data_IF_478657767610
#
_entry.id   IF_478657767610
#
_cell.length_a   1.000
_cell.length_b   1.000
_cell.length_c   1.000
_cell.angle_alpha   90.00
_cell.angle_beta   90.00
_cell.angle_gamma   90.00
#
_symmetry.space_group_name_H-M   'P 1'
#
loop_
_entity.id
_entity.type
_entity.pdbx_description
1 polymer ?
#
# COMPACT_ATOMS: atom_id res chain seq x y z
N UNK A 1 -67.72 -19.05 23.23
CA UNK A 1 -66.32 -19.25 23.73
C UNK A 1 -65.55 -20.06 22.10
N UNK A 2 -65.70 -19.69 21.57
CA UNK A 2 -65.18 -20.45 19.98
C UNK A 2 -64.28 -18.97 19.68
N UNK A 3 -64.72 -17.76 20.33
CA UNK A 3 -63.16 -16.54 19.62
C UNK A 3 -62.32 -16.58 20.00
N UNK A 4 -62.52 -16.84 21.42
CA UNK A 4 -61.38 -16.86 21.88
C UNK A 4 -60.07 -17.97 21.99
N UNK A 5 -60.48 -19.48 21.48
CA UNK A 5 -59.25 -20.02 20.69
C UNK A 5 -58.78 -19.58 19.39
N UNK A 6 -59.60 -19.14 18.53
CA UNK A 6 -59.16 -18.46 17.46
C UNK A 6 -57.96 -16.86 17.90
N UNK A 7 -58.67 -16.66 18.58
CA UNK A 7 -57.75 -15.35 18.91
C UNK A 7 -56.20 -15.75 19.71
N UNK A 8 -56.41 -17.02 20.49
CA UNK A 8 -55.13 -17.68 20.65
C UNK A 8 -54.10 -18.42 19.91
N UNK A 9 -55.00 -18.74 18.75
CA UNK A 9 -54.11 -19.17 17.46
C UNK A 9 -53.65 -18.63 16.82
N UNK A 10 -54.08 -16.87 16.80
CA UNK A 10 -53.35 -16.16 16.03
C UNK A 10 -52.33 -15.89 16.86
N UNK A 11 -52.56 -15.37 17.89
CA UNK A 11 -51.55 -14.50 18.66
C UNK A 11 -50.05 -16.08 19.01
N UNK A 12 -50.34 -17.14 19.13
CA UNK A 12 -49.81 -18.54 19.48
C UNK A 12 -48.65 -18.40 17.91
N UNK A 13 -49.32 -18.16 16.44
CA UNK A 13 -48.44 -17.69 15.45
C UNK A 13 -47.77 -16.79 15.41
N UNK A 14 -47.72 -15.63 16.51
CA UNK A 14 -46.78 -14.30 15.73
C UNK A 14 -45.42 -14.56 16.44
N UNK A 15 -45.14 -15.40 17.25
CA UNK A 15 -43.70 -15.30 17.87
C UNK A 15 -43.10 -16.20 18.21
N UNK A 16 -43.23 -16.67 16.85
CA UNK A 16 -41.64 -17.25 16.17
C UNK A 16 -41.24 -16.36 15.28
N UNK A 17 -40.62 -15.17 15.44
CA UNK A 17 -39.79 -14.46 15.17
C UNK A 17 -38.22 -15.21 15.56
N UNK A 18 -37.88 -16.21 14.34
CA UNK A 18 -36.90 -16.80 14.01
C UNK A 18 -35.69 -15.55 14.38
N UNK A 19 -35.06 -15.22 15.20
CA UNK A 19 -34.12 -14.74 15.29
C UNK A 19 -32.91 -15.49 14.19
N UNK A 20 -32.82 -15.22 12.89
CA UNK A 20 -32.12 -15.62 12.52
C UNK A 20 -30.71 -15.61 12.70
N UNK A 21 -30.06 -16.03 13.37
CA UNK A 21 -28.53 -15.99 14.08
C UNK A 21 -27.73 -15.17 12.60
N UNK A 22 -28.11 -13.93 12.72
CA UNK A 22 -27.63 -13.53 11.18
C UNK A 22 -25.96 -13.57 11.52
N UNK A 23 -25.85 -14.00 10.25
CA UNK A 23 -24.01 -14.07 10.25
C UNK A 23 -23.40 -13.04 9.19
N UNK A 24 -22.46 -12.26 9.42
CA UNK A 24 -22.16 -10.98 8.69
C UNK A 24 -20.95 -12.03 7.50
N UNK A 25 -21.45 -11.85 6.31
CA UNK A 25 -19.96 -12.42 5.84
C UNK A 25 -18.91 -11.92 5.18
N UNK A 26 -17.59 -12.18 5.79
CA UNK A 26 -16.42 -11.52 5.42
C UNK A 26 -15.73 -12.22 4.24
N UNK A 27 -15.45 -11.36 3.29
CA UNK A 27 -14.60 -11.83 2.17
C UNK A 27 -13.31 -11.58 2.56
N UNK A 28 -12.37 -13.11 2.32
CA UNK A 28 -11.09 -12.84 1.64
C UNK A 28 -10.67 -13.50 0.97
N UNK A 29 -9.52 -13.03 0.02
CA UNK A 29 -8.39 -13.11 -0.75
C UNK A 29 -7.63 -14.39 -0.87
N UNK A 30 -7.41 -15.59 -1.59
CA UNK A 30 -7.29 -16.52 -1.32
C UNK A 30 -6.16 -16.19 -1.95
N UNK A 31 -5.07 -16.49 -0.29
CA UNK A 31 -3.42 -16.17 -1.20
C UNK A 31 -2.86 -17.33 -1.52
N UNK A 32 -2.41 -17.16 -2.52
CA UNK A 32 -1.62 -18.40 -3.20
C UNK A 32 -0.09 -18.12 -2.24
N UNK A 33 0.11 -19.31 -1.23
CA UNK A 33 1.17 -19.28 -0.63
C UNK A 33 1.82 -19.25 0.63
N UNK A 34 1.74 -19.13 1.63
CA UNK A 34 2.55 -18.89 2.82
C UNK A 34 1.38 -18.08 4.32
N UNK A 35 0.48 -17.88 4.49
CA UNK A 35 -0.39 -17.60 5.61
C UNK A 35 -1.49 -18.58 5.48
N UNK A 36 -1.49 -19.26 6.92
CA UNK A 36 -2.73 -19.87 6.92
C UNK A 36 -4.05 -19.36 7.15
N UNK A 37 -4.24 -18.38 6.35
CA UNK A 37 -5.75 -17.65 6.01
C UNK A 37 -6.78 -18.68 5.96
N UNK A 38 -6.72 -19.65 5.54
CA UNK A 38 -7.55 -20.95 5.74
C UNK A 38 -7.75 -21.14 7.18
N UNK A 39 -6.72 -21.63 8.11
CA UNK A 39 -7.06 -21.82 9.29
C UNK A 39 -7.43 -20.40 10.19
N UNK A 40 -7.44 -19.60 9.62
CA UNK A 40 -8.44 -18.10 10.62
C UNK A 40 -9.92 -18.36 10.38
N UNK A 41 -10.01 -18.82 8.70
CA UNK A 41 -11.87 -18.70 8.33
C UNK A 41 -12.12 -19.81 8.75
N UNK A 42 -11.39 -21.32 9.11
CA UNK A 42 -11.79 -22.25 9.71
C UNK A 42 -11.23 -22.10 11.46
N UNK A 43 -11.20 -21.27 12.14
CA UNK A 43 -11.51 -20.80 13.45
C UNK A 43 -12.65 -19.94 13.48
N UNK A 44 -13.38 -18.95 12.39
CA UNK A 44 -13.96 -18.58 12.70
C UNK A 44 -15.46 -19.60 12.07
N UNK A 45 -15.53 -20.12 11.38
CA UNK A 45 -16.15 -21.51 10.96
C UNK A 45 -16.13 -22.01 12.13
N UNK A 46 -15.56 -22.42 13.05
CA UNK A 46 -15.65 -23.43 14.07
C UNK A 46 -16.35 -22.90 15.15
N UNK A 47 -16.19 -21.33 15.31
CA UNK A 47 -16.67 -20.92 16.49
C UNK A 47 -18.44 -20.16 16.04
N UNK A 48 -19.54 -21.00 16.38
CA UNK A 48 -21.01 -21.14 16.57
C UNK A 48 -21.31 -19.17 17.02
N UNK A 49 -20.42 -19.10 18.21
CA UNK A 49 -20.70 -17.48 18.65
C UNK A 49 -20.15 -16.26 17.39
N UNK A 50 -19.25 -16.75 16.29
CA UNK A 50 -18.35 -15.84 15.99
C UNK A 50 -19.39 -14.42 15.19
N UNK A 51 -20.63 -15.06 14.88
CA UNK A 51 -21.07 -13.99 13.85
C UNK A 51 -21.08 -13.86 12.38
N UNK A 52 -19.90 -14.50 12.30
CA UNK A 52 -19.26 -14.09 10.56
C UNK A 52 -18.82 -15.51 9.97
N UNK A 53 -19.15 -15.37 8.82
CA UNK A 53 -19.03 -16.49 7.87
C UNK A 53 -18.06 -15.96 6.51
N UNK A 54 -17.30 -16.82 6.47
CA UNK A 54 -16.33 -16.25 5.16
C UNK A 54 -17.07 -16.72 4.03
N UNK A 55 -16.44 -15.79 3.17
CA UNK A 55 -16.30 -15.90 1.46
C UNK A 55 -14.84 -16.22 0.92
N UNK A 56 -14.49 -17.02 0.24
CA UNK A 56 -13.25 -17.15 -0.53
C UNK A 56 -13.40 -16.76 -1.85
N UNK A 57 -12.60 -15.58 -1.97
CA UNK A 57 -12.40 -14.97 -3.36
C UNK A 57 -11.06 -15.26 -3.74
N UNK A 58 -10.49 -15.25 -5.04
CA UNK A 58 -9.30 -15.38 -5.80
C UNK A 58 -8.25 -14.43 -5.27
N UNK A 59 -8.49 -13.03 -5.14
CA UNK A 59 -8.20 -12.31 -5.32
C UNK A 59 -8.58 -10.83 -4.42
N UNK A 60 -8.90 -9.80 -3.90
CA UNK A 60 -9.14 -8.62 -3.57
C UNK A 60 -10.01 -7.69 -4.40
N UNK A 61 -10.32 -8.18 -5.52
CA UNK A 61 -10.23 -7.70 -6.84
C UNK A 61 -11.56 -8.16 -6.98
N UNK A 62 -11.91 -9.71 -6.39
CA UNK A 62 -12.82 -10.25 -7.10
C UNK A 62 -13.88 -10.15 -5.54
N UNK A 63 -13.16 -10.03 -4.14
CA UNK A 63 -13.94 -9.26 -3.37
C UNK A 63 -14.85 -8.22 -3.10
N UNK A 64 -14.11 -6.83 -4.07
CA UNK A 64 -14.76 -5.59 -4.33
C UNK A 64 -15.94 -5.83 -5.16
N UNK A 65 -15.50 -6.98 -5.93
CA UNK A 65 -16.80 -7.16 -6.83
C UNK A 65 -17.68 -8.03 -6.25
N UNK A 66 -17.88 -8.86 -5.25
CA UNK A 66 -18.84 -10.01 -4.47
C UNK A 66 -19.50 -9.00 -3.16
N UNK A 67 -18.75 -7.70 -3.11
CA UNK A 67 -19.16 -6.24 -2.01
C UNK A 67 -20.38 -5.67 -2.87
N UNK A 68 -19.88 -5.69 -3.88
CA UNK A 68 -20.67 -4.68 -4.89
C UNK A 68 -22.45 -5.57 -5.43
N UNK A 69 -21.98 -6.69 -5.65
CA UNK A 69 -22.92 -7.99 -5.77
C UNK A 69 -23.89 -8.34 -4.08
N UNK A 70 -23.81 -7.85 -3.35
CA UNK A 70 -24.03 -8.14 -2.04
C UNK A 70 -23.90 -9.61 -1.90
N UNK A 71 -23.08 -10.64 -2.11
CA UNK A 71 -22.53 -11.59 -2.10
C UNK A 71 -21.67 -11.78 -0.72
N UNK A 72 -21.19 -10.89 -0.32
CA UNK A 72 -20.49 -10.27 0.59
C UNK A 72 -20.61 -9.24 1.58
N UNK A 73 -20.09 -9.04 2.74
CA UNK A 73 -20.93 -7.92 3.44
C UNK A 73 -19.83 -7.00 4.16
N UNK A 74 -18.30 -7.75 3.56
CA UNK A 74 -17.40 -6.85 4.29
C UNK A 74 -16.29 -7.19 4.14
N UNK A 75 -14.65 -6.86 3.85
CA UNK A 75 -13.48 -7.22 3.58
C UNK A 75 -12.48 -6.11 4.26
N UNK A 76 -11.35 -6.70 4.53
CA UNK A 76 -10.00 -5.89 4.59
C UNK A 76 -9.39 -5.26 3.55
N UNK A 77 -9.32 -3.99 3.15
CA UNK A 77 -8.87 -3.60 2.22
C UNK A 77 -7.54 -2.55 2.82
N UNK A 78 -6.18 -2.52 1.61
CA UNK A 78 -5.23 -1.51 1.52
C UNK A 78 -6.05 -0.10 0.82
N UNK A 79 -5.18 0.83 0.89
CA UNK A 79 -5.54 2.07 0.49
C UNK A 79 -5.57 2.09 -0.92
N UNK A 80 -4.80 1.26 -1.76
CA UNK A 80 -4.43 1.28 -2.96
C UNK A 80 -5.89 0.46 -3.60
N UNK A 81 -6.64 -0.15 -2.53
CA UNK A 81 -7.70 -0.87 -3.29
C UNK A 81 -8.91 -0.10 -3.08
N UNK A 82 -8.71 0.86 -1.85
CA UNK A 82 -10.27 1.93 -1.93
C UNK A 82 -10.00 2.89 -3.08
N UNK A 83 -8.73 2.86 -3.74
CA UNK A 83 -8.79 3.89 -5.03
C UNK A 83 -9.33 3.37 -6.27
N UNK A 84 -8.84 1.99 -6.30
CA UNK A 84 -9.66 0.96 -7.03
C UNK A 84 -10.75 0.75 -7.34
N UNK A 85 -11.56 0.67 -6.11
CA UNK A 85 -13.05 0.42 -5.63
C UNK A 85 -14.06 1.80 -6.04
N UNK A 86 -13.37 3.01 -5.80
CA UNK A 86 -13.74 4.33 -5.95
C UNK A 86 -13.63 4.57 -8.07
N UNK A 87 -12.60 4.08 -8.48
CA UNK A 87 -12.85 4.45 -10.00
C UNK A 87 -13.77 3.14 -10.77
N UNK A 88 -13.85 2.02 -9.79
CA UNK A 88 -14.93 1.13 -10.49
C UNK A 88 -16.63 1.73 -9.77
N UNK A 89 -16.53 2.59 -9.22
CA UNK A 89 -17.67 2.91 -8.96
C UNK A 89 -18.95 2.24 -7.84
N UNK A 90 -17.77 1.24 -7.15
CA UNK A 90 -18.49 0.75 -5.98
C UNK A 90 -18.27 1.42 -4.61
N UNK A 91 -19.25 1.95 -4.18
CA UNK A 91 -20.08 2.69 -2.98
C UNK A 91 -19.34 1.50 -1.59
N UNK A 92 -18.61 1.88 -1.19
CA UNK A 92 -18.08 1.64 0.03
C UNK A 92 -17.99 2.27 1.02
N UNK A 93 -18.23 1.86 2.58
CA UNK A 93 -17.93 2.57 3.77
C UNK A 93 -16.69 2.11 4.44
N UNK A 94 -15.87 2.61 4.63
CA UNK A 94 -14.58 2.47 6.06
C UNK A 94 -15.51 2.42 6.81
N UNK A 95 -15.41 1.41 7.81
CA UNK A 95 -15.98 1.58 9.49
C UNK A 95 -14.56 1.80 10.01
N UNK A 96 -13.50 0.87 10.04
CA UNK A 96 -12.82 0.32 10.66
C UNK A 96 -11.27 0.50 10.39
N UNK A 97 -10.00 1.11 11.25
CA UNK A 97 -8.42 0.79 10.33
C UNK A 97 -8.64 -0.11 11.42
N UNK A 98 -7.10 -1.16 10.85
CA UNK A 98 -6.17 -1.79 11.60
C UNK A 98 -4.86 -1.10 11.77
N UNK A 99 -5.08 0.02 12.80
CA UNK A 99 -3.38 0.08 12.95
C UNK A 99 -2.50 -0.31 13.90
N UNK A 100 -1.27 -0.33 13.36
CA UNK A 100 -0.12 -1.11 14.40
C UNK A 100 0.19 -0.52 15.39
N UNK A 101 -0.07 1.36 15.88
CA UNK A 101 0.18 1.39 17.00
C UNK A 101 -0.81 2.07 17.91
N UNK A 102 -1.51 1.46 19.28
CA UNK A 102 -2.59 1.78 19.73
C UNK A 102 -2.83 3.11 20.45
N UNK A 103 -1.53 3.97 20.14
CA UNK A 103 -1.43 5.23 21.47
C UNK A 103 -1.28 6.51 19.89
N UNK A 104 -1.00 6.23 18.79
CA UNK A 104 -1.20 7.14 17.72
C UNK A 104 -1.91 7.26 17.19
N UNK A 105 -3.42 8.42 16.76
CA UNK A 105 -4.02 8.17 16.15
C UNK A 105 -4.09 8.74 14.97
N UNK A 106 -4.55 8.53 13.96
CA UNK A 106 -3.96 8.60 12.45
C UNK A 106 -3.19 8.53 11.81
N UNK A 107 -1.98 7.54 12.15
CA UNK A 107 -1.12 7.61 11.49
C UNK A 107 -0.11 6.32 11.87
N UNK A 108 -0.21 5.38 10.27
CA UNK A 108 0.49 4.10 10.62
C UNK A 108 2.45 4.67 10.68
N UNK A 109 2.43 5.57 9.67
CA UNK A 109 4.04 5.74 9.96
C UNK A 109 3.53 7.05 8.96
N UNK A 110 4.55 8.50 9.51
CA UNK A 110 5.03 9.29 8.79
C UNK A 110 5.96 9.26 7.76
N UNK A 111 6.39 10.37 6.96
CA UNK A 111 7.47 10.06 5.80
C UNK A 111 8.03 11.84 5.84
N UNK A 112 9.17 11.41 6.29
CA UNK A 112 9.97 12.70 6.61
C UNK A 112 10.77 12.76 5.50
N UNK A 113 11.40 14.52 5.06
CA UNK A 113 12.39 14.91 4.57
C UNK A 113 13.77 15.32 5.19
N UNK A 114 14.70 14.76 5.46
CA UNK A 114 15.83 15.57 6.29
C UNK A 114 16.80 16.35 5.23
N UNK A 115 16.69 17.42 6.15
CA UNK A 115 17.97 18.62 5.41
C UNK A 115 18.83 18.86 6.21
N UNK A 116 20.35 18.93 5.41
CA UNK A 116 21.21 19.50 6.39
C UNK A 116 21.15 20.66 7.25
N UNK A 117 21.53 20.82 8.24
CA UNK A 117 21.28 22.37 8.89
C UNK A 117 21.85 23.27 8.08
N UNK A 118 23.50 22.92 7.29
CA UNK A 118 24.10 23.95 6.41
C UNK A 118 23.26 24.40 4.96
N UNK A 119 22.22 23.72 4.65
CA UNK A 119 20.96 24.19 3.72
C UNK A 119 20.12 25.20 4.12
N UNK A 120 19.69 26.40 3.81
CA UNK A 120 18.55 26.97 4.29
C UNK A 120 17.26 26.72 3.06
N UNK A 121 16.25 26.11 3.69
CA UNK A 121 15.03 25.45 2.33
C UNK A 121 13.88 25.85 2.95
N UNK A 122 13.80 27.09 2.38
CA UNK A 122 12.03 27.80 2.51
C UNK A 122 11.22 26.58 2.00
N UNK A 123 11.46 26.73 0.63
CA UNK A 123 10.63 26.07 -0.81
C UNK A 123 11.21 24.94 -1.08
N UNK A 124 10.36 23.96 -1.79
CA UNK A 124 11.01 22.93 -2.67
C UNK A 124 12.01 22.83 -3.65
N UNK A 125 11.76 23.92 -4.48
CA UNK A 125 12.30 24.87 -5.16
C UNK A 125 13.68 25.15 -4.89
N UNK A 126 13.96 25.04 -3.65
CA UNK A 126 15.27 24.94 -2.90
C UNK A 126 16.38 23.95 -3.21
N UNK A 127 15.92 22.84 -3.35
CA UNK A 127 16.11 21.38 -3.26
C UNK A 127 17.14 21.50 -5.15
N UNK A 128 16.50 22.47 -6.09
CA UNK A 128 17.54 22.45 -7.28
C UNK A 128 18.81 22.30 -6.64
N UNK A 129 19.07 21.28 -7.66
CA UNK A 129 21.22 21.09 -8.10
C UNK A 129 21.48 20.44 -6.17
N UNK A 130 20.30 20.22 -5.43
CA UNK A 130 21.07 19.64 -4.08
C UNK A 130 21.12 18.76 -4.21
N UNK A 131 22.42 18.15 -3.48
CA UNK A 131 22.39 16.62 -3.84
C UNK A 131 21.48 15.24 -2.86
N UNK A 132 20.74 14.45 -3.32
CA UNK A 132 19.60 13.91 -2.69
C UNK A 132 20.51 12.27 -2.14
N UNK A 133 19.53 11.80 -0.98
CA UNK A 133 20.12 10.85 -0.46
C UNK A 133 18.55 9.67 -0.52
N UNK A 134 18.66 9.08 -1.54
CA UNK A 134 16.96 8.41 -1.69
C UNK A 134 17.19 6.78 -1.00
N UNK A 135 15.93 7.01 -0.50
CA UNK A 135 15.65 5.22 0.66
C UNK A 135 15.53 4.31 -0.69
N UNK A 136 15.03 4.42 -1.79
CA UNK A 136 14.89 3.46 -2.74
C UNK A 136 13.24 2.81 -2.50
N UNK A 137 13.12 1.50 -3.24
CA UNK A 137 12.04 1.04 -2.70
C UNK A 137 12.65 -0.78 -2.65
N UNK A 138 11.96 -1.53 -2.28
CA UNK A 138 12.47 -2.87 -1.81
C UNK A 138 11.52 -3.18 -2.42
N UNK A 139 11.41 -4.06 -3.58
CA UNK A 139 10.62 -5.31 -4.02
C UNK A 139 10.95 -6.54 -3.82
N UNK A 140 11.94 -6.86 -3.38
CA UNK A 140 12.22 -8.28 -3.24
C UNK A 140 11.99 -8.69 -1.51
N UNK A 141 11.98 -7.56 -0.46
CA UNK A 141 12.14 -8.27 0.86
C UNK A 141 10.45 -8.03 1.49
N UNK A 142 9.78 -8.25 0.23
CA UNK A 142 8.29 -7.70 1.15
C UNK A 142 8.01 -8.03 2.26
N UNK A 143 8.76 -7.44 3.67
CA UNK A 143 8.99 -7.65 4.84
C UNK A 143 8.45 -6.02 5.60
N UNK A 144 8.39 -4.98 5.02
CA UNK A 144 8.35 -3.65 5.02
C UNK A 144 6.88 -3.01 4.47
N UNK A 145 6.07 -3.59 4.76
CA UNK A 145 4.62 -3.48 3.89
C UNK A 145 4.25 -1.87 4.16
N UNK A 146 5.12 -1.02 5.08
CA UNK A 146 4.52 0.70 4.42
C UNK A 146 5.74 1.15 3.86
N UNK A 147 6.29 0.79 2.66
CA UNK A 147 7.19 1.47 1.97
C UNK A 147 7.29 0.92 1.00
N UNK A 148 6.36 1.15 -0.39
CA UNK A 148 6.35 0.51 -1.40
C UNK A 148 6.81 1.43 -2.48
N UNK A 149 6.98 0.97 -3.71
CA UNK A 149 7.42 1.79 -5.51
C UNK A 149 6.43 3.03 -5.70
N UNK A 150 5.07 2.75 -5.15
CA UNK A 150 4.05 3.73 -5.43
C UNK A 150 4.41 4.83 -4.40
N UNK A 151 4.47 4.74 -3.12
CA UNK A 151 4.73 5.58 -1.92
C UNK A 151 6.22 6.59 -2.43
N UNK A 152 7.19 5.74 -2.92
CA UNK A 152 8.60 6.39 -2.70
C UNK A 152 8.60 7.54 -4.27
N UNK A 153 7.52 6.79 -5.38
CA UNK A 153 7.24 7.47 -6.56
C UNK A 153 6.29 8.78 -6.68
N UNK A 154 5.30 8.63 -5.71
CA UNK A 154 4.20 9.45 -5.18
C UNK A 154 5.26 10.85 -4.79
N UNK A 155 5.72 10.68 -3.66
CA UNK A 155 6.78 11.73 -3.08
C UNK A 155 7.64 12.39 -3.77
N UNK A 156 8.61 11.62 -4.58
CA UNK A 156 9.56 12.28 -5.57
C UNK A 156 8.88 13.02 -6.53
N UNK A 157 7.39 12.44 -7.22
CA UNK A 157 6.54 13.34 -7.97
C UNK A 157 5.98 14.48 -7.02
N UNK A 158 6.36 14.53 -5.93
CA UNK A 158 5.46 15.88 -5.12
C UNK A 158 6.75 17.08 -5.22
N UNK A 159 8.34 16.55 -5.13
CA UNK A 159 9.26 17.38 -5.23
C UNK A 159 9.31 17.69 -6.43
N UNK A 160 9.76 16.57 -7.73
CA UNK A 160 9.88 17.24 -8.69
C UNK A 160 9.15 16.89 -9.84
N UNK A 161 8.89 17.87 -10.62
CA UNK A 161 8.05 18.37 -11.94
C UNK A 161 8.66 17.38 -12.75
N UNK A 162 7.63 16.23 -13.31
CA UNK A 162 7.75 15.18 -14.49
C UNK A 162 8.53 16.22 -15.85
N UNK A 163 8.75 15.79 -16.61
CA UNK A 163 9.01 16.08 -17.70
C UNK A 163 8.21 15.17 -18.41
N UNK A 164 7.97 15.37 -19.62
CA UNK A 164 7.54 14.67 -20.88
C UNK A 164 7.90 14.94 -22.17
N UNK A 165 9.16 13.85 -22.07
CA UNK A 165 9.90 13.49 -23.83
C UNK A 165 9.18 12.67 -24.61
N UNK A 166 8.87 12.67 -25.73
CA UNK A 166 8.30 11.91 -26.10
C UNK A 166 8.96 10.72 -26.90
N UNK A 167 10.22 11.21 -26.92
CA UNK A 167 11.31 10.10 -27.40
C UNK A 167 11.81 8.90 -26.62
N UNK A 168 11.12 8.74 -25.22
CA UNK A 168 11.46 8.10 -23.65
C UNK A 168 10.58 7.60 -22.76
N UNK A 169 11.13 6.18 -22.12
CA UNK A 169 9.71 5.82 -21.96
C UNK A 169 9.16 6.73 -20.63
N UNK A 170 7.94 6.59 -20.02
CA UNK A 170 7.82 7.47 -18.78
C UNK A 170 8.48 7.09 -17.58
N UNK A 171 9.04 5.76 -17.56
CA UNK A 171 9.98 5.63 -16.07
C UNK A 171 10.86 6.24 -16.32
N UNK A 172 12.20 6.45 -17.85
CA UNK A 172 12.83 7.02 -17.80
C UNK A 172 12.79 8.75 -17.95
N UNK A 173 11.67 9.24 -18.14
CA UNK A 173 11.32 10.79 -18.09
C UNK A 173 11.55 10.77 -16.58
N UNK A 174 10.64 10.07 -15.56
CA UNK A 174 10.76 10.30 -14.39
C UNK A 174 12.43 10.14 -13.81
N UNK A 175 13.45 9.23 -14.03
CA UNK A 175 14.90 8.95 -13.75
C UNK A 175 14.95 10.65 -14.06
N UNK A 176 14.96 10.89 -15.76
CA UNK A 176 15.69 12.14 -16.26
C UNK A 176 15.50 13.42 -15.36
N UNK A 177 13.78 13.36 -14.95
CA UNK A 177 13.75 14.45 -14.26
C UNK A 177 14.28 14.46 -12.98
N UNK A 178 14.33 13.24 -11.91
CA UNK A 178 15.28 13.54 -11.01
C UNK A 178 16.68 13.82 -11.14
N UNK A 179 17.48 13.31 -12.15
CA UNK A 179 18.73 13.47 -12.23
C UNK A 179 19.18 14.99 -12.85
N UNK A 180 17.93 15.81 -13.63
CA UNK A 180 17.92 17.08 -14.06
C UNK A 180 18.05 18.16 -13.13
N UNK A 181 17.22 17.39 -11.65
CA UNK A 181 16.37 18.30 -10.63
C UNK A 181 17.73 18.48 -9.36
N UNK A 182 18.14 17.02 -8.96
CA UNK A 182 19.00 17.04 -7.90
C UNK A 182 20.68 17.53 -8.41
N UNK A 183 21.53 17.39 -7.86
CA UNK A 183 22.79 17.25 -8.09
C UNK A 183 23.35 15.97 -7.88
N UNK A 184 24.98 15.54 -8.07
CA UNK A 184 25.26 14.54 -7.43
C UNK A 184 24.50 14.31 -6.22
N UNK A 185 24.15 12.80 -6.83
CA UNK A 185 23.16 11.94 -5.16
C UNK A 185 23.51 10.22 -5.23
N UNK A 186 22.48 9.85 -4.55
CA UNK A 186 22.81 8.15 -4.38
C UNK A 186 21.36 7.82 -4.28
N UNK A 187 20.67 7.14 -4.98
CA UNK A 187 19.21 6.52 -5.02
C UNK A 187 19.71 5.08 -5.69
N UNK A 188 20.33 4.46 -4.71
CA UNK A 188 20.67 3.37 -4.58
C UNK A 188 19.21 2.62 -5.09
N UNK A 189 19.57 0.81 -5.07
CA UNK A 189 18.60 -0.15 -5.15
C UNK A 189 18.13 -0.64 -6.52
N UNK A 190 16.88 -0.59 -7.36
CA UNK A 190 16.69 -1.21 -8.29
C UNK A 190 15.65 -0.09 -9.09
N UNK A 191 15.65 1.12 -9.98
CA UNK A 191 14.71 1.22 -10.84
C UNK A 191 13.77 0.83 -11.41
N UNK A 192 14.39 -0.14 -12.33
CA UNK A 192 12.96 -1.23 -12.67
C UNK A 192 13.28 -2.41 -12.41
N UNK A 193 12.14 -3.36 -12.48
CA UNK A 193 12.64 -4.29 -12.66
C UNK A 193 13.72 -5.59 -13.44
N UNK A 194 13.80 -5.33 -14.50
CA UNK A 194 13.93 -6.08 -15.66
C UNK A 194 15.65 -5.05 -15.41
N UNK A 195 16.82 -6.33 -15.19
CA UNK A 195 18.27 -6.29 -14.46
C UNK A 195 18.98 -5.12 -15.17
N UNK A 196 18.64 -5.47 -17.05
CA UNK A 196 19.63 -5.00 -17.82
C UNK A 196 19.50 -3.85 -18.16
N UNK A 197 17.90 -3.39 -18.19
CA UNK A 197 17.06 -1.85 -18.66
C UNK A 197 18.19 -1.22 -17.17
N UNK A 198 17.94 -1.63 -16.16
CA UNK A 198 18.15 -1.01 -14.48
C UNK A 198 19.78 -0.72 -14.89
N UNK A 199 20.73 -1.37 -15.34
CA UNK A 199 21.87 -1.40 -15.30
C UNK A 199 22.15 -0.27 -16.60
N UNK A 200 21.33 -0.11 -17.73
CA UNK A 200 21.56 0.60 -18.89
C UNK A 200 20.93 2.44 -18.82
N UNK A 201 19.87 2.41 -17.23
CA UNK A 201 19.39 3.81 -17.18
C UNK A 201 20.39 4.09 -16.28
N UNK A 202 21.41 3.19 -14.94
CA UNK A 202 22.07 4.01 -14.02
C UNK A 202 23.35 4.53 -14.86
N UNK A 203 23.93 3.19 -15.67
CA UNK A 203 24.64 4.45 -16.89
C UNK A 203 24.58 5.44 -17.44
N UNK A 204 23.12 5.74 -18.02
CA UNK A 204 23.19 6.46 -18.67
C UNK A 204 22.91 8.00 -17.87
N UNK A 205 22.46 8.04 -16.12
CA UNK A 205 22.04 9.13 -15.58
C UNK A 205 23.29 8.37 -14.01
N UNK A 206 24.75 8.70 -14.72
CA UNK A 206 25.10 8.30 -13.28
C UNK A 206 25.53 9.57 -12.41
N UNK A 207 24.87 10.24 -12.13
CA UNK A 207 24.82 11.49 -11.26
C UNK A 207 23.87 10.86 -10.10
N UNK A 208 23.01 9.82 -10.41
CA UNK A 208 22.17 9.48 -9.39
C UNK A 208 22.63 8.25 -8.80
N UNK A 209 23.64 7.96 -9.10
CA UNK A 209 24.67 7.06 -8.32
C UNK A 209 25.71 7.38 -7.79
N UNK A 210 26.34 8.90 -8.02
CA UNK A 210 27.86 9.46 -7.81
C UNK A 210 28.02 9.87 -6.17
N UNK A 211 27.35 9.25 -4.81
CA UNK A 211 27.09 9.78 -3.36
C UNK A 211 26.73 8.49 -3.53
N UNK A 212 26.88 6.67 -4.13
CA UNK A 212 26.62 5.70 -3.19
C UNK A 212 28.13 5.40 -3.45
N UNK A 213 28.39 4.50 -2.28
CA UNK A 213 29.15 3.72 -1.98
C UNK A 213 29.83 2.63 -3.46
N UNK A 214 29.04 2.30 -3.96
CA UNK A 214 29.37 2.06 -5.57
C UNK A 214 28.53 2.33 -6.26
N UNK A 215 28.98 3.53 -6.62
CA UNK A 215 28.78 4.66 -7.91
C UNK A 215 28.45 3.77 -9.53
N UNK A 216 28.89 2.65 -9.88
CA UNK A 216 28.91 1.88 -10.78
C UNK A 216 27.64 0.79 -10.74
N UNK A 217 27.14 0.50 -9.45
CA UNK A 217 26.25 -0.98 -9.64
C UNK A 217 24.87 0.12 -8.71
N UNK A 218 25.44 0.49 -7.93
CA UNK A 218 24.24 1.45 -6.50
C UNK A 218 23.15 0.46 -6.71
N UNK A 219 23.38 -0.83 -6.20
CA UNK A 219 22.84 -1.49 -5.64
C UNK A 219 22.10 -1.64 -4.92
N UNK A 220 20.81 -2.97 -4.14
CA UNK A 220 20.01 -3.08 -3.31
C UNK A 220 21.10 -3.16 -1.82
N UNK A 221 22.56 -3.29 -2.48
CA UNK A 221 23.45 -3.83 -1.31
C UNK A 221 24.25 -2.92 -1.18
N UNK A 222 24.36 -1.73 -1.49
CA UNK A 222 25.06 -0.54 -0.82
C UNK A 222 24.61 -0.23 0.51
N UNK A 223 25.10 0.30 0.93
CA UNK A 223 25.37 0.41 2.48
C UNK A 223 24.55 2.15 2.16
N UNK A 224 24.29 2.73 1.62
CA UNK A 224 23.56 3.94 1.95
C UNK A 224 21.76 3.70 0.94
N UNK A 225 21.73 2.21 0.96
CA UNK A 225 20.64 1.25 0.20
C UNK A 225 19.44 1.43 1.09
N UNK A 226 18.31 1.98 1.48
CA UNK A 226 16.94 1.53 2.41
C UNK A 226 16.65 3.01 3.55
N UNK A 227 15.85 2.55 4.44
CA UNK A 227 15.44 3.64 5.03
C UNK A 227 16.59 3.84 6.62
N UNK A 228 17.61 2.86 6.81
CA UNK A 228 18.90 3.36 7.38
C UNK A 228 19.78 3.70 6.74
N UNK A 229 19.73 3.38 5.44
CA UNK A 229 21.06 3.95 4.59
C UNK A 229 20.96 5.30 3.87
N UNK A 230 19.77 5.71 3.64
CA UNK A 230 19.60 7.16 3.03
C UNK A 230 20.21 8.06 4.30
N UNK A 231 19.56 8.20 5.74
CA UNK A 231 19.89 9.10 6.17
C UNK A 231 21.90 9.10 6.53
N UNK A 232 22.33 8.10 6.79
CA UNK A 232 23.93 7.32 6.74
C UNK A 232 24.46 8.27 5.05
N UNK A 233 24.11 8.26 4.35
CA UNK A 233 24.20 8.90 3.25
C UNK A 233 24.04 10.50 3.74
N UNK A 234 22.91 10.84 4.04
CA UNK A 234 23.00 12.36 4.26
C UNK A 234 24.26 12.92 5.24
N UNK A 235 25.30 11.90 5.91
CA UNK A 235 25.81 12.11 7.27
C UNK A 235 27.40 12.11 7.14
N UNK A 236 27.28 10.83 6.20
CA UNK A 236 28.84 10.92 5.59
C UNK A 236 29.48 11.72 4.83
#
# INVERSE_FOLDING_TARGET
MENIWKLLLFIGQLQVLVLADIKYKLCIAQRMAKFNQKDSCDQLRDNVHSGVECVIAKDRLECLHLLNEGSADFTVLHPEELVVANQMGIALRVTHELQKFKNVPNVDYSVIGLVSSRISVESLSDLRNVPMCSVGFDVEKGHDFDWNEIFSKFIEDQVVQQQCHINVTLVENRIASLASYFGPSCKAGKWVPDPKQDLQLKQKYPDLCALCNDPITCSVKDKYWGRRGAPLCLTD
#
